data_IF_830845867741
#
_entry.id   IF_830845867741
#
_cell.length_a   1.000
_cell.length_b   1.000
_cell.length_c   1.000
_cell.angle_alpha   90.00
_cell.angle_beta   90.00
_cell.angle_gamma   90.00
#
_symmetry.space_group_name_H-M   'P 1'
#
loop_
_entity.id
_entity.type
_entity.pdbx_description
1 polymer ?
#
# COMPACT_ATOMS: atom_id res chain seq x y z
N UNK A 1 -5.28 -10.17 12.90
CA UNK A 1 -5.48 -9.45 11.79
C UNK A 1 -5.07 -11.00 10.42
N UNK A 2 -5.52 -10.60 9.62
CA UNK A 2 -5.17 -11.82 8.07
C UNK A 2 -4.92 -10.98 7.14
N UNK A 3 -4.66 -11.91 5.95
CA UNK A 3 -4.96 -11.08 4.41
C UNK A 3 -5.11 -12.34 3.67
N UNK A 4 -5.49 -12.05 2.65
CA UNK A 4 -6.55 -12.59 1.62
C UNK A 4 -6.04 -12.20 0.48
N UNK A 5 -6.24 -12.79 -1.15
CA UNK A 5 -6.44 -12.09 -2.23
C UNK A 5 -7.53 -11.18 -2.60
N UNK A 6 -7.55 -10.51 -2.96
CA UNK A 6 -8.45 -8.90 -2.97
C UNK A 6 -9.60 -9.56 -4.15
N UNK A 7 -10.73 -8.87 -3.78
CA UNK A 7 -11.82 -9.35 -4.60
C UNK A 7 -12.38 -7.66 -4.90
N UNK A 8 -13.16 -7.46 -5.87
CA UNK A 8 -13.98 -6.35 -6.18
C UNK A 8 -15.03 -6.02 -5.52
N UNK A 9 -15.39 -6.38 -4.42
CA UNK A 9 -16.10 -6.43 -2.59
C UNK A 9 -15.23 -5.40 -1.99
N UNK A 10 -13.96 -6.16 -1.82
CA UNK A 10 -12.79 -5.49 -1.10
C UNK A 10 -12.39 -4.16 -1.18
N UNK A 11 -12.28 -3.91 -2.97
CA UNK A 11 -11.97 -2.72 -3.07
C UNK A 11 -12.86 -1.49 -2.85
N UNK A 12 -14.58 -2.12 -3.07
CA UNK A 12 -15.64 -1.21 -2.89
C UNK A 12 -15.53 -1.09 -1.19
N UNK A 13 -15.47 -2.17 -0.49
CA UNK A 13 -15.34 -2.07 0.88
C UNK A 13 -14.38 -0.57 1.66
N UNK A 14 -13.43 -0.91 0.89
CA UNK A 14 -12.01 -0.32 1.30
C UNK A 14 -12.40 1.22 1.16
N UNK A 15 -12.65 1.32 -0.66
CA UNK A 15 -12.55 2.71 -1.21
C UNK A 15 -14.06 3.28 -0.40
N UNK A 16 -14.88 3.02 0.14
CA UNK A 16 -15.70 3.66 0.54
C UNK A 16 -15.55 3.98 1.95
N UNK A 17 -14.81 3.57 2.38
CA UNK A 17 -14.66 4.00 3.66
C UNK A 17 -13.42 4.54 3.75
N UNK A 18 -12.63 4.75 2.77
CA UNK A 18 -11.60 5.09 2.75
C UNK A 18 -11.03 6.60 4.15
N UNK A 19 -9.54 6.19 4.40
CA UNK A 19 -9.38 7.27 5.11
C UNK A 19 -8.68 8.48 4.76
N UNK A 20 -9.00 9.90 5.52
CA UNK A 20 -8.72 10.96 5.38
C UNK A 20 -7.32 11.41 4.86
N UNK A 21 -6.57 10.82 5.07
CA UNK A 21 -5.26 10.87 5.28
C UNK A 21 -4.56 9.90 3.92
N UNK A 22 -5.06 8.62 3.06
CA UNK A 22 -5.48 7.99 1.86
C UNK A 22 -6.04 8.87 0.81
N UNK A 23 -7.10 9.39 1.53
CA UNK A 23 -7.56 10.96 0.24
C UNK A 23 -6.90 11.57 0.25
N UNK A 24 -6.12 12.56 0.97
CA UNK A 24 -5.17 13.46 0.52
C UNK A 24 -3.83 12.98 0.61
N UNK A 25 -3.62 11.86 0.75
CA UNK A 25 -2.51 11.31 -0.63
C UNK A 25 -2.70 11.47 -1.85
N UNK A 26 -4.24 10.99 -2.26
CA UNK A 26 -4.44 10.68 -3.59
C UNK A 26 -4.48 12.22 -4.38
N UNK A 27 -5.09 12.68 -3.86
CA UNK A 27 -5.23 14.52 -3.75
C UNK A 27 -3.92 15.21 -4.35
N UNK A 28 -2.92 14.96 -3.71
CA UNK A 28 -1.47 15.53 -3.94
C UNK A 28 -1.25 15.01 -4.99
N UNK A 29 -0.91 13.09 -4.90
CA UNK A 29 -0.28 12.91 -6.34
C UNK A 29 -1.42 13.57 -7.95
N UNK A 30 -2.05 14.34 -7.35
CA UNK A 30 -3.16 14.60 -8.69
C UNK A 30 -4.00 13.63 -9.20
N UNK A 31 -4.58 12.52 -8.44
CA UNK A 31 -5.39 11.46 -8.80
C UNK A 31 -6.57 11.52 -7.62
N UNK A 32 -7.63 11.61 -8.63
CA UNK A 32 -8.77 10.96 -7.66
C UNK A 32 -8.90 9.56 -7.75
N UNK A 33 -10.16 9.49 -6.75
CA UNK A 33 -10.38 8.23 -5.91
C UNK A 33 -10.74 7.17 -6.84
N UNK A 34 -11.08 7.91 -8.08
CA UNK A 34 -11.72 6.56 -8.87
C UNK A 34 -10.73 5.76 -9.86
N UNK A 35 -9.74 7.14 -10.45
CA UNK A 35 -8.69 6.42 -10.93
C UNK A 35 -7.41 5.82 -10.02
N UNK A 36 -7.71 6.39 -9.19
CA UNK A 36 -6.92 5.66 -7.88
C UNK A 36 -7.07 3.56 -7.90
N UNK A 37 -8.76 3.94 -7.85
CA UNK A 37 -9.77 2.32 -7.41
C UNK A 37 -8.92 1.73 -9.07
N UNK A 38 -9.45 2.38 -10.47
CA UNK A 38 -8.90 1.59 -11.48
C UNK A 38 -7.83 0.80 -11.35
N UNK A 39 -6.64 1.40 -11.18
CA UNK A 39 -5.05 1.31 -10.98
C UNK A 39 -5.14 -0.11 -10.08
N UNK A 40 -5.77 -0.20 -9.08
CA UNK A 40 -6.27 -1.22 -8.30
C UNK A 40 -7.15 -2.59 -9.04
N UNK A 41 -8.14 -2.19 -9.47
CA UNK A 41 -8.65 -3.25 -10.26
C UNK A 41 -7.60 -4.26 -11.66
N UNK A 42 -6.76 -3.21 -11.85
CA UNK A 42 -5.61 -4.37 -12.91
C UNK A 42 -5.29 -4.87 -12.27
N UNK A 43 -4.87 -4.60 -11.69
CA UNK A 43 -3.92 -5.61 -10.31
C UNK A 43 -4.18 -6.41 -9.71
N UNK A 44 -5.57 -6.42 -9.01
CA UNK A 44 -6.24 -7.48 -8.82
C UNK A 44 -6.49 -8.17 -9.76
N UNK A 45 -6.93 -8.12 -11.10
CA UNK A 45 -6.84 -9.24 -11.64
C UNK A 45 -6.03 -10.31 -12.27
N UNK A 46 -4.52 -9.70 -12.02
CA UNK A 46 -3.26 -9.57 -12.13
C UNK A 46 -3.47 -11.21 -10.68
N UNK A 47 -3.79 -11.08 -10.07
CA UNK A 47 -3.89 -11.57 -8.83
C UNK A 47 -3.11 -10.98 -7.34
N UNK A 48 -2.61 -9.88 -8.15
CA UNK A 48 -1.50 -8.97 -7.59
C UNK A 48 -2.39 -8.04 -6.44
N UNK A 49 -3.00 -8.27 -5.79
CA UNK A 49 -3.49 -7.41 -4.56
C UNK A 49 -4.21 -7.99 -3.06
N UNK A 50 -4.02 -7.60 -2.20
CA UNK A 50 -3.99 -8.32 -1.47
C UNK A 50 -4.63 -7.34 -0.54
N UNK A 51 -5.85 -7.79 0.53
CA UNK A 51 -6.52 -7.61 0.97
C UNK A 51 -6.32 -8.14 2.74
N UNK A 52 -6.46 -6.83 3.52
CA UNK A 52 -5.79 -6.96 5.07
C UNK A 52 -7.31 -6.95 5.85
N UNK A 53 -7.55 -7.64 6.59
CA UNK A 53 -8.82 -7.99 7.33
C UNK A 53 -8.57 -8.03 9.12
N UNK A 54 -9.67 -7.22 9.27
CA UNK A 54 -9.57 -7.31 10.79
C UNK A 54 -11.11 -7.78 11.04
N UNK A 55 -10.90 -9.28 11.76
CA UNK A 55 -12.18 -9.91 11.92
C UNK A 55 -12.53 -10.39 10.17
N UNK A 56 -13.96 -10.19 9.97
CA UNK A 56 -13.98 -10.60 8.84
C UNK A 56 -14.35 -8.65 7.82
N UNK A 57 -13.86 -7.79 8.48
CA UNK A 57 -13.83 -6.37 7.69
C UNK A 57 -12.66 -6.33 7.00
N UNK A 58 -12.87 -5.88 5.75
CA UNK A 58 -11.51 -5.33 5.04
C UNK A 58 -11.18 -4.13 5.16
N UNK A 59 -10.02 -3.67 5.85
CA UNK A 59 -9.64 -2.44 6.03
C UNK A 59 -8.06 -1.79 5.53
N UNK A 60 -7.75 -2.39 4.68
CA UNK A 60 -6.90 -2.28 3.56
C UNK A 60 -6.34 -3.06 2.38
N UNK A 61 -5.93 -2.32 1.35
CA UNK A 61 -5.72 -2.66 0.10
C UNK A 61 -4.36 -2.74 -0.44
N UNK A 62 -3.41 -3.47 -0.43
CA UNK A 62 -1.71 -3.54 -1.09
C UNK A 62 -1.87 -4.46 -2.66
N UNK A 63 -1.94 -3.32 -3.67
CA UNK A 63 -1.57 -3.97 -4.63
C UNK A 63 -0.09 -3.57 -5.28
N UNK A 64 0.13 -4.28 -6.24
CA UNK A 64 1.69 -4.28 -6.75
C UNK A 64 1.57 -4.70 -8.44
N UNK A 65 2.62 -3.83 -8.57
CA UNK A 65 2.73 -4.78 -10.43
C UNK A 65 4.65 -4.53 -10.64
N UNK A 66 4.58 -5.46 -11.07
CA UNK A 66 6.70 -5.42 -11.45
C UNK A 66 6.92 -4.53 -12.68
N UNK A 67 7.61 -3.99 -12.58
CA UNK A 67 8.52 -3.19 -14.40
C UNK A 67 9.62 -3.27 -13.58
N UNK A 68 10.53 -3.22 -14.62
CA UNK A 68 12.18 -3.42 -14.64
C UNK A 68 12.72 -3.57 -12.97
N UNK A 69 12.84 -4.73 -12.90
CA UNK A 69 13.24 -5.16 -11.37
C UNK A 69 12.48 -4.60 -10.45
N UNK A 70 11.74 -3.72 -10.34
CA UNK A 70 11.13 -3.38 -8.92
C UNK A 70 9.72 -4.06 -8.95
N UNK A 71 9.44 -4.02 -7.73
CA UNK A 71 7.57 -4.12 -7.39
C UNK A 71 7.20 -3.02 -6.52
N UNK A 72 6.43 -2.15 -7.91
CA UNK A 72 5.72 -0.97 -7.46
C UNK A 72 4.26 -1.17 -6.60
N UNK A 73 4.01 -0.72 -5.59
CA UNK A 73 2.93 -0.76 -4.51
C UNK A 73 2.25 0.33 -4.79
N UNK A 74 0.54 0.26 -4.64
CA UNK A 74 0.03 1.26 -4.26
C UNK A 74 -1.00 0.46 -3.43
N UNK A 75 -1.70 1.58 -2.29
CA UNK A 75 -1.94 1.22 -0.98
C UNK A 75 -3.25 2.01 -0.63
N UNK A 76 -4.20 1.35 -0.01
CA UNK A 76 -5.46 1.99 -0.07
C UNK A 76 -6.06 1.43 1.73
N UNK A 77 -6.60 2.14 2.84
CA UNK A 77 -6.51 2.14 4.03
C UNK A 77 -7.95 2.59 4.33
N UNK A 78 -8.87 2.01 5.24
CA UNK A 78 -9.80 2.67 5.98
C UNK A 78 -9.16 3.27 7.26
N UNK A 79 -9.91 4.05 7.59
CA UNK A 79 -9.37 4.77 9.33
C UNK A 79 -8.99 3.68 10.53
N UNK A 80 -9.70 3.02 10.34
CA UNK A 80 -9.56 1.51 11.43
C UNK A 80 -7.94 0.69 11.15
N UNK A 81 -7.58 1.21 9.81
CA UNK A 81 -6.42 0.19 9.31
C UNK A 81 -5.02 0.97 10.55
N UNK A 82 -5.64 2.16 10.71
CA UNK A 82 -3.94 3.07 11.53
C UNK A 82 -3.81 2.62 13.00
N UNK A 83 -3.39 1.31 13.24
CA UNK A 83 -3.45 0.84 14.75
C UNK A 83 -2.22 0.34 14.99
N UNK A 84 -2.17 -0.01 16.05
CA UNK A 84 -0.57 -0.25 16.09
C UNK A 84 -0.33 -2.02 15.75
N UNK A 85 -1.48 -2.57 15.71
CA UNK A 85 -1.60 -4.12 15.81
C UNK A 85 -1.32 -4.43 13.87
N UNK A 86 -2.04 -3.42 13.33
CA UNK A 86 -2.03 -3.16 11.66
C UNK A 86 -0.81 -3.33 11.38
N UNK A 87 0.00 -2.12 11.81
CA UNK A 87 1.43 -1.87 11.25
C UNK A 87 1.92 -3.02 11.58
N UNK A 88 2.27 -3.79 12.41
CA UNK A 88 2.91 -4.87 12.71
C UNK A 88 2.71 -5.95 11.58
N UNK A 89 1.46 -6.18 11.36
CA UNK A 89 0.90 -7.03 10.36
C UNK A 89 0.95 -6.76 9.06
N UNK A 90 0.91 -5.23 9.06
CA UNK A 90 1.73 -5.09 7.53
C UNK A 90 3.03 -5.21 7.42
N UNK A 91 4.02 -4.89 8.38
CA UNK A 91 5.41 -4.86 8.00
C UNK A 91 5.52 -6.44 7.89
N UNK A 92 5.17 -7.24 8.49
CA UNK A 92 5.18 -8.85 8.07
C UNK A 92 5.04 -9.13 6.73
N UNK A 93 3.28 -8.60 5.99
CA UNK A 93 2.63 -9.05 5.09
C UNK A 93 3.30 -8.33 4.04
N UNK A 94 3.78 -7.22 3.92
CA UNK A 94 4.66 -6.61 2.81
C UNK A 94 6.19 -7.42 2.67
N UNK A 95 6.80 -7.82 3.15
CA UNK A 95 7.90 -9.03 3.40
C UNK A 95 7.54 -10.12 2.58
N UNK A 96 6.14 -10.72 2.59
CA UNK A 96 5.03 -11.91 2.17
C UNK A 96 4.98 -11.41 0.63
N UNK A 97 4.46 -9.94 0.30
CA UNK A 97 4.38 -10.06 -1.39
C UNK A 97 5.69 -9.93 -1.77
N UNK A 98 6.60 -9.23 -1.58
CA UNK A 98 8.18 -8.99 -1.18
C UNK A 98 8.63 -10.71 -1.95
N UNK A 99 8.27 -11.50 -1.05
CA UNK A 99 8.85 -13.55 -1.56
C UNK A 99 7.98 -13.51 -2.68
N UNK A 100 6.83 -13.25 -2.98
CA UNK A 100 5.63 -13.81 -3.83
C UNK A 100 6.14 -13.19 -5.28
N UNK A 101 6.96 -11.96 -5.10
CA UNK A 101 7.05 -11.03 -6.27
C UNK A 101 8.68 -11.62 -6.90
N UNK A 102 9.34 -12.50 -6.03
CA UNK A 102 10.79 -13.09 -6.12
C UNK A 102 12.12 -12.02 -5.38
N UNK A 103 11.53 -11.85 -4.56
CA UNK A 103 12.49 -10.94 -3.23
C UNK A 103 12.48 -9.48 -3.94
N UNK A 104 12.65 -8.75 -4.72
CA UNK A 104 12.43 -7.67 -5.95
C UNK A 104 12.11 -6.70 -4.72
N UNK A 105 13.34 -5.83 -4.80
CA UNK A 105 13.15 -4.48 -4.11
C UNK A 105 11.59 -3.52 -4.34
N UNK A 106 10.79 -3.03 -3.14
CA UNK A 106 9.31 -3.13 -3.10
C UNK A 106 9.56 -1.13 -3.05
N UNK A 107 8.96 -0.62 -4.22
CA UNK A 107 8.96 0.93 -4.05
C UNK A 107 7.48 1.15 -4.00
N UNK A 108 7.68 2.16 -2.52
CA UNK A 108 6.40 3.13 -2.79
C UNK A 108 6.73 4.75 -2.73
N UNK A 109 5.99 5.27 -4.01
CA UNK A 109 5.68 6.83 -3.88
C UNK A 109 5.03 7.52 -3.14
N UNK A 110 5.25 8.49 -2.23
CA UNK A 110 4.58 9.25 -1.43
C UNK A 110 4.41 11.02 -1.32
N UNK A 111 3.27 11.43 -1.40
CA UNK A 111 3.40 13.03 -1.86
C UNK A 111 2.55 13.36 -0.29
N UNK A 112 2.96 12.83 0.49
CA UNK A 112 2.64 13.22 1.32
C UNK A 112 3.79 13.44 2.47
N UNK A 113 4.50 15.04 3.11
CA UNK A 113 5.77 15.23 3.80
C UNK A 113 5.14 15.40 5.06
N UNK A 114 4.97 14.56 5.61
CA UNK A 114 4.34 14.73 7.21
C UNK A 114 4.89 13.85 8.51
N UNK A 115 5.67 13.65 9.69
CA UNK A 115 5.85 13.55 10.48
C UNK A 115 5.26 11.90 10.35
N UNK A 116 4.10 11.76 10.43
CA UNK A 116 3.36 10.55 10.77
C UNK A 116 3.60 9.86 9.53
N UNK A 117 3.51 10.07 8.27
CA UNK A 117 4.09 9.19 7.08
C UNK A 117 5.52 8.69 6.95
N UNK A 118 6.39 9.70 7.35
CA UNK A 118 7.51 9.26 7.33
C UNK A 118 8.06 8.31 8.43
N UNK A 119 7.38 8.36 9.47
CA UNK A 119 7.74 7.49 10.64
C UNK A 119 6.80 5.95 10.24
N UNK A 120 5.95 6.32 9.84
CA UNK A 120 5.08 4.73 9.08
C UNK A 120 5.86 4.06 8.08
N UNK A 121 6.62 4.64 7.25
CA UNK A 121 7.28 4.21 6.51
C UNK A 121 8.53 3.64 7.04
N UNK A 122 8.81 4.08 8.01
CA UNK A 122 10.60 3.86 8.67
C UNK A 122 10.20 2.42 9.57
N UNK A 123 8.63 2.66 10.21
CA UNK A 123 8.52 1.25 11.02
C UNK A 123 8.14 0.24 10.29
N UNK A 124 8.01 0.14 9.31
CA UNK A 124 7.62 -1.16 8.17
C UNK A 124 8.81 -1.75 7.45
N UNK A 125 10.02 -0.81 7.37
CA UNK A 125 11.08 -1.10 7.34
C UNK A 125 11.71 -0.39 5.93
N UNK A 126 10.90 0.77 5.10
CA UNK A 126 11.04 1.56 4.17
C UNK A 126 12.04 2.10 5.18
N UNK A 127 12.99 2.57 3.64
CA UNK A 127 14.02 3.60 3.29
C UNK A 127 13.83 4.55 2.05
N UNK A 128 14.03 5.83 2.97
CA UNK A 128 14.15 6.69 1.20
C UNK A 128 14.93 6.94 0.62
N UNK A 129 14.84 7.10 -0.59
CA UNK A 129 15.88 6.91 -1.95
C UNK A 129 16.37 7.65 -2.82
N UNK A 130 14.97 8.53 -2.57
CA UNK A 130 14.67 9.78 -3.57
C UNK A 130 13.84 10.85 -3.50
N UNK A 131 14.18 12.21 -3.35
CA UNK A 131 13.15 13.32 -3.40
C UNK A 131 12.98 13.08 -5.05
N UNK A 132 11.59 13.82 -5.10
CA UNK A 132 10.94 14.51 -6.43
C UNK A 132 10.82 15.26 -5.94
N UNK A 133 10.49 16.85 -6.79
CA UNK A 133 9.83 17.85 -6.25
C UNK A 133 8.44 18.13 -5.46
N UNK A 134 7.65 17.09 -5.73
CA UNK A 134 6.22 17.02 -4.44
C UNK A 134 6.47 15.55 -4.31
N UNK A 135 7.46 14.71 -4.15
CA UNK A 135 7.19 13.44 -3.54
C UNK A 135 8.12 12.78 -3.21
N UNK A 136 8.36 11.57 -2.30
CA UNK A 136 9.84 11.05 -1.80
C UNK A 136 9.32 9.91 -2.76
N UNK A 137 10.26 8.78 -2.79
CA UNK A 137 10.18 7.27 -3.19
C UNK A 137 11.03 6.43 -2.00
N UNK A 138 10.39 6.11 -1.36
CA UNK A 138 9.94 4.75 -0.52
C UNK A 138 10.51 3.82 -0.57
N UNK A 139 11.75 2.90 -0.62
CA UNK A 139 12.42 1.59 -1.22
C UNK A 139 12.46 0.19 0.26
N UNK A 140 11.70 -0.91 0.40
CA UNK A 140 11.91 -1.74 1.03
C UNK A 140 13.44 -2.75 -0.05
N UNK A 141 14.40 -2.79 0.75
CA UNK A 141 15.64 -3.27 -0.09
C UNK A 141 14.96 -5.24 0.36
N UNK A 142 15.54 -6.19 -1.11
CA UNK A 142 15.46 -7.09 -1.06
C UNK A 142 15.72 -7.91 0.39
N UNK A 143 14.75 -8.57 0.85
CA UNK A 143 15.28 -9.84 2.14
C UNK A 143 16.50 -10.69 2.04
N UNK A 144 17.75 -10.61 2.47
CA UNK A 144 18.66 -11.42 2.89
C UNK A 144 18.41 -12.74 3.23
#
# INVERSE_FOLDING_TARGET
>A
MRARTSTIGDLETVFGGLSKRMSEEYRAAGLGSRGVQDNFTMSLKEGRAHTLLDGDKAVAVIAWHEDDGIAHTVFAASDSFFSASSVRFCKRHIRRIQALSGNLPIQHQSWLDRPEVVRWFKIIGFVETAKQDHSTIYELPPAR
#
